data_IF_760551917377
#
_entry.id   IF_760551917377
#
_cell.length_a   1.000
_cell.length_b   1.000
_cell.length_c   1.000
_cell.angle_alpha   90.00
_cell.angle_beta   90.00
_cell.angle_gamma   90.00
#
_symmetry.space_group_name_H-M   'P 1'
#
loop_
_entity.id
_entity.type
_entity.pdbx_description
1 polymer ?
#
# COMPACT_ATOMS: atom_id res chain seq x y z
N UNK A 1 15.70 -13.34 -20.09
CA UNK A 1 14.88 -12.77 -19.76
C UNK A 1 15.23 -11.88 -18.09
N UNK A 2 14.75 -10.89 -18.28
CA UNK A 2 15.27 -10.38 -16.78
C UNK A 2 14.61 -10.74 -15.38
N UNK A 3 15.14 -10.93 -14.45
CA UNK A 3 13.98 -11.99 -13.58
C UNK A 3 12.62 -10.79 -13.11
N UNK A 4 11.69 -11.50 -13.21
CA UNK A 4 10.29 -10.47 -12.74
C UNK A 4 10.71 -10.64 -11.31
N UNK A 5 10.55 -9.22 -10.38
CA UNK A 5 10.78 -9.32 -9.19
C UNK A 5 9.44 -8.42 -8.47
N UNK A 6 8.93 -9.34 -7.93
CA UNK A 6 7.07 -8.88 -7.03
C UNK A 6 7.10 -8.68 -5.68
N UNK A 7 6.95 -7.59 -4.78
CA UNK A 7 7.69 -6.83 -3.90
C UNK A 7 5.79 -6.71 -3.47
N UNK A 8 5.73 -7.61 -2.37
CA UNK A 8 4.52 -7.45 -1.64
C UNK A 8 5.12 -7.00 -0.13
N UNK A 9 4.54 -5.70 0.17
CA UNK A 9 4.66 -5.44 1.91
C UNK A 9 4.55 -3.64 2.23
N UNK A 10 4.75 -3.64 3.43
CA UNK A 10 4.10 -1.99 3.53
C UNK A 10 4.80 -1.00 2.84
N UNK A 11 4.01 0.10 2.55
CA UNK A 11 4.81 1.31 2.23
C UNK A 11 4.38 2.55 3.75
N UNK A 12 4.80 2.89 4.28
CA UNK A 12 4.39 3.59 5.30
C UNK A 12 5.23 5.31 5.27
N UNK A 13 5.05 6.24 6.28
CA UNK A 13 5.48 7.51 6.24
C UNK A 13 6.14 7.87 7.21
N UNK A 14 7.30 8.09 6.74
CA UNK A 14 8.77 8.20 8.25
C UNK A 14 8.28 9.54 8.42
N UNK A 15 8.70 9.80 9.82
CA UNK A 15 8.18 11.26 10.78
C UNK A 15 9.35 11.40 11.03
N UNK A 16 10.68 11.91 10.93
CA UNK A 16 12.09 12.13 11.15
C UNK A 16 12.24 13.22 11.60
N UNK A 17 12.30 13.27 13.02
CA UNK A 17 12.91 14.72 13.71
C UNK A 17 14.43 14.16 14.13
N UNK A 18 15.16 15.16 13.85
CA UNK A 18 16.76 15.34 13.89
C UNK A 18 16.49 15.89 14.97
N UNK A 19 17.51 15.16 16.29
CA UNK A 19 17.61 16.02 17.83
C UNK A 19 19.16 15.50 17.57
N UNK A 20 19.80 16.59 18.81
CA UNK A 20 21.35 16.40 18.88
C UNK A 20 21.48 15.01 19.96
N UNK A 21 20.43 14.08 20.13
CA UNK A 21 20.36 13.21 20.91
C UNK A 21 19.12 12.55 21.15
N UNK A 22 19.10 10.81 21.57
CA UNK A 22 17.80 10.77 21.91
C UNK A 22 17.25 10.98 23.44
N UNK A 23 16.16 11.82 23.50
CA UNK A 23 15.37 12.35 24.55
C UNK A 23 15.40 11.00 25.73
N UNK A 24 16.12 11.67 27.13
CA UNK A 24 15.95 10.99 28.29
C UNK A 24 14.79 11.42 28.68
N UNK A 25 13.92 10.42 29.59
CA UNK A 25 12.72 10.62 30.44
C UNK A 25 12.41 11.79 30.88
N UNK A 26 11.18 12.34 30.18
CA UNK A 26 11.06 13.67 30.87
C UNK A 26 11.28 14.54 30.23
N UNK A 27 12.45 14.71 29.29
CA UNK A 27 12.97 15.49 28.55
C UNK A 27 12.57 15.88 27.28
N UNK A 28 12.36 16.91 27.00
CA UNK A 28 11.82 17.90 25.83
C UNK A 28 12.44 18.23 24.91
N UNK A 29 12.86 17.95 24.15
CA UNK A 29 13.61 18.51 22.97
C UNK A 29 13.01 19.29 21.85
N UNK A 30 13.71 20.56 21.61
CA UNK A 30 13.81 21.16 19.98
C UNK A 30 14.44 20.49 19.18
N UNK A 31 13.62 19.80 17.98
CA UNK A 31 14.00 19.34 16.98
C UNK A 31 14.93 20.41 16.04
N UNK A 32 16.00 20.13 15.73
CA UNK A 32 16.91 20.96 14.59
C UNK A 32 16.21 20.32 12.96
N UNK A 33 15.36 19.97 12.73
CA UNK A 33 15.16 19.94 11.85
C UNK A 33 13.52 17.94 11.46
N UNK A 34 12.89 18.57 10.94
CA UNK A 34 11.82 17.73 10.54
C UNK A 34 11.24 17.43 9.09
N UNK A 35 11.51 15.90 8.69
CA UNK A 35 10.99 15.64 7.38
C UNK A 35 10.31 14.24 7.35
N UNK A 36 9.41 14.38 6.25
CA UNK A 36 8.04 13.44 6.27
C UNK A 36 8.72 12.99 4.77
N UNK A 37 8.75 11.88 4.83
CA UNK A 37 9.34 11.03 3.33
C UNK A 37 8.58 9.78 3.44
N UNK A 38 8.28 9.03 2.42
CA UNK A 38 7.85 7.78 1.91
C UNK A 38 9.11 6.67 2.31
N UNK A 39 8.76 5.43 3.10
CA UNK A 39 8.85 5.13 3.72
C UNK A 39 8.72 3.16 3.83
N UNK A 40 8.90 2.59 4.84
CA UNK A 40 8.15 1.33 5.03
C UNK A 40 8.53 -0.06 3.77
N UNK A 41 9.09 -0.79 4.85
CA UNK A 41 10.18 -2.10 4.19
C UNK A 41 10.08 -2.78 2.88
N UNK A 42 8.47 -2.48 2.50
CA UNK A 42 7.84 -2.85 0.98
C UNK A 42 8.52 -1.97 0.19
N UNK A 43 8.36 -0.69 0.11
CA UNK A 43 8.32 0.33 -0.46
C UNK A 43 9.90 0.63 -1.03
N UNK A 44 10.55 0.58 0.09
CA UNK A 44 11.88 0.72 0.42
C UNK A 44 12.86 -0.53 -0.24
N UNK A 45 12.28 -1.66 -0.30
CA UNK A 45 12.36 -2.83 -1.24
C UNK A 45 12.28 -2.81 -2.44
N UNK A 46 11.22 -2.19 -3.08
CA UNK A 46 10.65 -1.88 -4.65
C UNK A 46 11.77 -0.95 -5.10
N UNK A 47 11.68 0.17 -3.95
CA UNK A 47 13.01 1.43 -4.60
C UNK A 47 13.71 0.99 -5.09
N UNK A 48 14.78 0.06 -4.09
CA UNK A 48 16.38 -0.93 -4.06
C UNK A 48 16.58 -1.71 -5.32
N UNK A 49 15.20 -2.60 -5.16
CA UNK A 49 15.09 -3.48 -6.60
C UNK A 49 15.37 -2.77 -7.57
N UNK A 50 14.36 -1.58 -8.29
CA UNK A 50 14.75 -1.27 -9.44
C UNK A 50 15.57 0.08 -9.59
N UNK A 51 16.10 0.49 -8.51
CA UNK A 51 17.58 1.22 -8.59
C UNK A 51 18.70 0.36 -9.15
N UNK A 52 18.52 -0.72 -8.38
CA UNK A 52 20.07 -1.63 -8.10
C UNK A 52 20.04 -2.41 -9.52
N UNK A 53 18.73 -2.74 -10.27
CA UNK A 53 18.64 -3.76 -11.63
C UNK A 53 18.88 -3.07 -12.92
N UNK A 54 18.33 -1.63 -12.55
CA UNK A 54 18.67 -0.39 -13.86
C UNK A 54 19.99 0.19 -13.78
N UNK A 55 20.40 0.45 -15.20
CA UNK A 55 21.27 2.45 -14.39
C UNK A 55 20.61 3.26 -14.87
N UNK A 56 21.03 4.21 -13.48
CA UNK A 56 20.69 5.48 -12.97
C UNK A 56 19.75 6.13 -14.29
N UNK A 57 18.47 5.93 -14.51
CA UNK A 57 17.38 7.33 -14.80
C UNK A 57 16.00 7.46 -14.09
N UNK A 58 15.45 8.45 -14.06
CA UNK A 58 14.81 8.84 -13.26
C UNK A 58 13.25 8.47 -13.80
N UNK A 59 12.68 8.19 -15.18
CA UNK A 59 11.84 7.34 -15.63
C UNK A 59 11.52 5.81 -15.55
N UNK A 60 12.24 5.18 -14.85
CA UNK A 60 12.33 3.67 -14.67
C UNK A 60 11.75 3.18 -13.46
N UNK A 61 11.72 4.18 -12.31
CA UNK A 61 11.36 3.19 -10.91
C UNK A 61 10.25 2.42 -10.85
N UNK A 62 9.27 2.46 -11.51
CA UNK A 62 8.08 2.29 -11.16
C UNK A 62 7.88 1.06 -12.74
N UNK A 63 8.89 1.01 -13.76
CA UNK A 63 8.50 0.63 -14.63
C UNK A 63 8.68 -1.53 -14.29
N UNK A 64 8.38 -2.21 -14.67
CA UNK A 64 8.38 -3.86 -14.43
C UNK A 64 7.84 -4.15 -13.09
N UNK A 65 7.25 -2.72 -12.72
CA UNK A 65 6.61 -3.50 -10.72
C UNK A 65 4.82 -3.87 -11.33
N UNK A 66 4.52 -4.87 -11.07
CA UNK A 66 3.63 -6.03 -10.91
C UNK A 66 2.49 -5.42 -10.01
N UNK A 67 2.65 -5.10 -8.91
CA UNK A 67 1.59 -4.64 -7.90
C UNK A 67 2.15 -3.72 -6.98
N UNK A 68 1.49 -2.49 -6.82
CA UNK A 68 1.46 -0.92 -5.95
C UNK A 68 0.10 -1.58 -5.60
N UNK A 69 0.76 -1.25 -4.06
CA UNK A 69 -0.73 -1.45 -2.91
C UNK A 69 -0.39 0.15 -2.07
N UNK A 70 -1.28 1.13 -2.36
CA UNK A 70 -0.95 2.47 -0.97
C UNK A 70 -2.15 2.87 -0.34
N UNK A 71 -1.86 3.41 0.20
CA UNK A 71 -2.95 4.23 0.86
C UNK A 71 -2.93 5.53 0.38
N UNK A 72 -4.05 6.63 0.61
CA UNK A 72 -4.70 7.61 0.43
C UNK A 72 -3.12 8.56 0.39
N UNK A 73 -2.88 8.73 1.16
CA UNK A 73 -1.66 9.76 1.60
C UNK A 73 -0.77 9.12 0.81
N UNK A 74 -0.22 8.13 0.92
CA UNK A 74 0.90 7.70 0.53
C UNK A 74 0.73 7.48 -1.52
N UNK A 75 -0.45 7.69 -1.94
CA UNK A 75 -0.90 8.06 -3.50
C UNK A 75 -0.66 9.01 -3.62
N UNK A 76 -0.85 10.02 -2.64
CA UNK A 76 -0.82 11.40 -2.94
C UNK A 76 0.98 11.85 -2.97
N UNK A 77 1.48 11.42 -1.86
CA UNK A 77 2.74 11.56 -1.89
C UNK A 77 3.67 11.31 -2.97
N UNK A 78 3.38 9.84 -3.73
CA UNK A 78 4.53 9.36 -4.58
C UNK A 78 3.48 9.95 -5.82
N UNK A 79 2.13 9.97 -5.71
CA UNK A 79 2.17 10.87 -7.34
C UNK A 79 2.68 12.27 -7.56
N UNK A 80 2.75 13.12 -6.58
CA UNK A 80 3.07 14.04 -6.37
C UNK A 80 1.50 14.80 -6.80
N UNK A 81 0.23 14.46 -6.29
CA UNK A 81 -0.78 15.35 -5.92
C UNK A 81 -1.05 15.46 -4.90
N UNK A 82 -1.97 16.43 -4.82
CA UNK A 82 -2.92 16.59 -3.06
C UNK A 82 -3.87 15.73 -2.88
N UNK A 83 -3.89 15.21 -1.45
CA UNK A 83 -4.45 14.09 -1.14
C UNK A 83 -6.07 14.79 -1.27
N UNK A 84 -6.37 16.10 -1.73
CA UNK A 84 -8.20 16.23 -2.19
C UNK A 84 -8.32 15.63 -3.13
N UNK A 85 -7.00 15.03 -4.47
CA UNK A 85 -7.06 15.00 -5.52
C UNK A 85 -7.87 13.34 -5.29
N UNK A 86 -7.83 11.97 -3.84
CA UNK A 86 -8.07 11.11 -3.74
C UNK A 86 -9.65 11.52 -2.61
N UNK A 87 -10.20 12.54 -2.95
CA UNK A 87 -11.51 12.35 -2.48
C UNK A 87 -12.46 12.14 -3.49
N UNK A 88 -12.47 12.49 -4.62
CA UNK A 88 -13.21 12.54 -5.92
C UNK A 88 -13.10 10.48 -6.70
N UNK A 89 -13.84 10.52 -6.77
CA UNK A 89 -14.00 9.40 -7.97
C UNK A 89 -13.26 9.54 -9.16
N UNK A 90 -13.25 10.42 -9.73
CA UNK A 90 -12.26 11.10 -10.83
C UNK A 90 -11.27 11.70 -10.69
N UNK A 91 -10.44 11.86 -9.61
CA UNK A 91 -9.05 12.28 -8.78
C UNK A 91 -8.57 10.54 -8.44
N UNK A 92 -9.32 10.01 -7.66
CA UNK A 92 -8.88 8.60 -7.62
C UNK A 92 -8.48 8.26 -9.21
N UNK A 93 -9.52 7.96 -10.18
CA UNK A 93 -8.85 7.03 -11.57
C UNK A 93 -7.86 7.91 -12.03
N UNK A 94 -7.37 9.46 -12.21
CA UNK A 94 -6.50 10.11 -12.45
C UNK A 94 -4.98 9.19 -11.81
N UNK A 95 -5.02 9.85 -10.29
CA UNK A 95 -3.94 9.03 -9.91
C UNK A 95 -3.28 7.61 -9.85
N UNK A 96 -4.81 6.79 -10.20
CA UNK A 96 -4.13 5.18 -10.40
C UNK A 96 -3.69 5.39 -12.13
N UNK A 97 -4.28 5.92 -13.02
CA UNK A 97 -3.85 6.27 -14.43
C UNK A 97 -2.50 6.26 -14.35
N UNK A 98 -1.63 7.82 -13.77
CA UNK A 98 -0.57 7.89 -13.71
C UNK A 98 0.73 6.85 -13.31
N UNK A 99 -0.34 6.35 -12.39
CA UNK A 99 0.87 4.95 -12.06
C UNK A 99 1.23 4.27 -13.09
N UNK A 100 -0.26 3.89 -13.51
CA UNK A 100 -0.04 2.46 -14.84
C UNK A 100 0.98 3.47 -16.11
N UNK A 101 0.35 4.77 -16.46
CA UNK A 101 1.58 5.18 -16.92
C UNK A 101 2.89 5.36 -16.58
N UNK A 102 3.06 5.08 -15.10
CA UNK A 102 4.56 4.99 -14.42
C UNK A 102 5.14 3.54 -15.13
N UNK A 103 4.37 2.87 -15.57
CA UNK A 103 4.70 1.65 -15.69
C UNK A 103 4.22 0.23 -14.76
N UNK A 104 3.42 0.72 -13.81
CA UNK A 104 2.40 -0.49 -13.29
C UNK A 104 1.73 -1.19 -13.57
N UNK A 105 1.59 -2.62 -13.17
CA UNK A 105 1.14 -3.53 -14.03
C UNK A 105 -0.91 -3.51 -13.38
N UNK A 106 -0.60 -3.51 -11.84
CA UNK A 106 -1.64 -3.41 -10.85
C UNK A 106 -1.48 -2.47 -9.91
N UNK A 107 -2.35 -1.33 -9.58
CA UNK A 107 -2.45 0.02 -8.93
C UNK A 107 -3.73 -0.26 -7.80
N UNK A 108 -3.09 -0.24 -6.86
CA UNK A 108 -4.63 -0.91 -5.70
C UNK A 108 -4.19 0.42 -4.53
N UNK A 109 -5.56 1.46 -4.55
CA UNK A 109 -5.28 2.59 -3.45
C UNK A 109 -6.20 1.65 -2.61
N UNK A 110 -6.06 1.50 -1.18
CA UNK A 110 -6.43 1.65 0.07
C UNK A 110 -7.34 2.92 0.68
N UNK A 111 -8.25 3.13 0.28
CA UNK A 111 -9.57 4.45 0.85
C UNK A 111 -9.78 4.29 2.35
N UNK A 112 -9.60 3.66 3.38
CA UNK A 112 -10.13 3.60 4.57
C UNK A 112 -11.70 2.77 4.42
N UNK A 113 -12.64 3.26 5.42
CA UNK A 113 -13.92 3.39 4.81
C UNK A 113 -14.93 3.71 3.64
N UNK A 114 -14.31 4.12 2.83
CA UNK A 114 -14.76 4.12 0.97
C UNK A 114 -14.23 3.02 0.66
N UNK A 115 -13.40 2.14 1.44
CA UNK A 115 -12.87 0.73 0.26
C UNK A 115 -11.79 1.03 0.16
N UNK A 116 -11.70 0.45 -1.85
CA UNK A 116 -10.45 -0.13 -2.14
C UNK A 116 -10.33 0.29 -3.58
N UNK A 117 -9.96 1.65 -4.20
CA UNK A 117 -10.07 1.74 -5.80
C UNK A 117 -8.85 1.14 -6.28
N UNK A 118 -8.81 0.31 -7.39
CA UNK A 118 -7.55 -0.66 -8.18
C UNK A 118 -8.31 -0.86 -9.64
N UNK A 119 -7.18 -0.37 -10.54
CA UNK A 119 -7.17 -0.32 -11.88
C UNK A 119 -5.65 -1.00 -12.22
N UNK A 120 -5.91 -1.47 -13.56
CA UNK A 120 -5.07 -2.61 -13.94
C UNK A 120 -4.73 -1.90 -15.71
N UNK A 121 -3.40 -2.41 -15.90
CA UNK A 121 -3.32 -2.54 -17.51
C UNK A 121 -3.70 -3.45 -18.41
N UNK A 122 -4.51 -4.57 -17.98
CA UNK A 122 -6.07 -5.12 -19.00
C UNK A 122 -7.14 -4.03 -18.75
N UNK A 123 -7.29 -3.05 -18.59
CA UNK A 123 -8.58 -2.44 -18.88
C UNK A 123 -9.69 -2.49 -17.63
N UNK A 124 -8.86 -3.55 -16.94
CA UNK A 124 -10.10 -3.49 -15.72
C UNK A 124 -9.54 -2.37 -14.56
N UNK A 125 -10.20 -2.01 -14.05
CA UNK A 125 -10.88 -1.03 -12.75
C UNK A 125 -12.28 -0.75 -11.95
N UNK A 126 -12.04 -0.78 -10.72
CA UNK A 126 -13.33 -0.19 -9.80
C UNK A 126 -12.83 0.18 -8.84
N UNK A 127 -14.31 0.62 -7.40
CA UNK A 127 -14.28 0.96 -6.73
C UNK A 127 -14.91 -0.47 -5.88
N UNK A 128 -14.19 -1.36 -5.04
CA UNK A 128 -14.71 -1.96 -3.97
C UNK A 128 -14.70 -1.36 -3.00
N UNK A 129 -16.14 -1.36 -2.65
CA UNK A 129 -16.46 -0.91 -0.73
C UNK A 129 -15.88 -1.73 -0.20
N UNK A 130 -15.80 -1.00 1.22
CA UNK A 130 -15.28 -1.56 2.27
C UNK A 130 -16.29 -2.68 2.96
N UNK A 131 -15.70 -3.80 3.83
CA UNK A 131 -16.61 -4.52 4.27
C UNK A 131 -16.85 -3.93 5.48
N UNK A 132 -18.52 -4.18 5.50
CA UNK A 132 -18.56 -3.48 6.89
C UNK A 132 -18.74 -4.16 7.97
N UNK A 133 -17.90 -3.26 8.92
CA UNK A 133 -17.72 -3.99 10.36
C UNK A 133 -17.88 -3.19 11.54
N UNK A 134 -17.91 -3.53 12.67
CA UNK A 134 -17.64 -2.46 14.17
C UNK A 134 -15.99 -2.19 13.77
N UNK A 135 -15.63 -0.91 14.02
CA UNK A 135 -14.12 -0.71 14.04
C UNK A 135 -13.92 -0.50 15.52
N UNK A 136 -12.95 -1.19 15.77
CA UNK A 136 -12.29 -0.90 17.15
C UNK A 136 -11.08 -0.67 17.46
N UNK A 137 -10.21 -0.93 16.53
CA UNK A 137 -9.09 -0.56 16.60
C UNK A 137 -8.38 -0.75 14.86
N UNK A 138 -8.03 0.55 14.82
CA UNK A 138 -7.41 0.12 12.82
C UNK A 138 -6.44 -0.24 12.60
N UNK A 139 -5.11 -0.21 13.72
CA UNK A 139 -3.87 -1.01 14.03
C UNK A 139 -3.74 -2.40 12.95
N UNK A 140 -2.76 -2.56 12.26
CA UNK A 140 -2.39 -3.75 11.15
C UNK A 140 -3.18 -3.83 10.18
N UNK A 141 -4.45 -3.06 9.87
CA UNK A 141 -5.99 -3.19 8.70
C UNK A 141 -4.90 -3.39 7.68
N UNK A 142 -3.77 -2.28 6.88
CA UNK A 142 -3.19 -2.06 5.98
C UNK A 142 -2.31 -3.52 5.90
N UNK A 143 -1.39 -3.79 6.79
CA UNK A 143 -0.68 -4.97 6.73
C UNK A 143 -1.37 -6.24 6.61
N UNK A 144 -2.57 -6.42 7.33
CA UNK A 144 -3.23 -7.31 6.82
C UNK A 144 -4.04 -7.64 5.96
N UNK A 145 -4.39 -6.52 5.39
CA UNK A 145 -4.76 -6.47 3.53
C UNK A 145 -3.97 -6.62 2.82
N UNK A 146 -2.58 -6.20 2.96
CA UNK A 146 -1.33 -6.54 1.68
C UNK A 146 -0.77 -7.80 2.28
N UNK A 147 -0.76 -8.17 3.20
CA UNK A 147 -0.64 -9.88 3.57
C UNK A 147 -1.70 -10.68 2.93
N UNK A 148 -2.43 -10.67 3.07
CA UNK A 148 -3.99 -10.95 2.19
C UNK A 148 -4.02 -11.45 1.18
N UNK A 149 -3.74 -10.34 0.27
CA UNK A 149 -3.35 -9.86 -1.28
C UNK A 149 -2.43 -10.48 -1.50
N UNK A 150 -1.23 -10.74 -1.29
CA UNK A 150 0.07 -10.71 -1.64
C UNK A 150 -0.13 -12.89 -1.44
N UNK A 151 -1.01 -13.44 -0.39
CA UNK A 151 -1.42 -14.27 0.07
C UNK A 151 -1.85 -14.85 -1.54
N UNK A 152 -2.87 -14.02 -2.11
CA UNK A 152 -3.73 -14.47 -3.09
C UNK A 152 -2.63 -14.22 -4.79
N UNK A 153 -1.78 -13.32 -4.86
CA UNK A 153 -0.70 -13.11 -5.37
C UNK A 153 0.03 -14.88 -5.96
N UNK A 154 0.78 -14.64 -4.91
CA UNK A 154 1.70 -16.26 -4.62
C UNK A 154 0.65 -17.71 -5.06
N UNK A 155 -0.81 -17.81 -4.73
CA UNK A 155 -1.39 -18.80 -4.45
C UNK A 155 -2.29 -18.64 -6.24
N UNK A 156 -1.95 -17.54 -6.81
CA UNK A 156 -2.36 -17.92 -8.76
C UNK A 156 -0.93 -18.00 -9.31
N UNK A 157 0.20 -18.89 -9.17
CA UNK A 157 0.85 -19.55 -9.16
C UNK A 157 0.55 -20.20 -10.20
N UNK A 158 0.47 -20.12 -12.21
CA UNK A 158 -0.01 -20.98 -12.92
C UNK A 158 -1.05 -20.93 -13.17
N UNK A 159 -2.33 -19.74 -12.57
CA UNK A 159 -3.08 -20.02 -13.18
C UNK A 159 -3.45 -18.32 -13.49
N UNK A 160 -4.80 -17.72 -14.37
CA UNK A 160 -5.28 -16.35 -14.06
C UNK A 160 -5.30 -15.61 -12.75
N UNK A 161 -4.57 -15.02 -12.53
CA UNK A 161 -4.52 -13.61 -11.62
C UNK A 161 -5.65 -12.39 -11.42
N UNK A 162 -6.75 -12.78 -10.57
CA UNK A 162 -7.90 -11.86 -10.42
C UNK A 162 -7.91 -10.75 -9.37
N UNK A 163 -7.59 -9.77 -9.52
CA UNK A 163 -7.47 -8.49 -9.05
C UNK A 163 -8.66 -8.61 -8.01
N UNK A 164 -9.44 -8.53 -8.28
CA UNK A 164 -11.07 -8.06 -7.79
C UNK A 164 -11.27 -9.25 -6.81
N UNK A 165 -11.24 -10.28 -6.92
CA UNK A 165 -11.29 -11.50 -6.18
C UNK A 165 -10.24 -11.36 -4.89
N UNK A 166 -8.80 -11.37 -5.35
CA UNK A 166 -8.11 -10.92 -4.60
C UNK A 166 -8.16 -9.60 -3.59
N UNK A 167 -8.85 -8.42 -4.06
CA UNK A 167 -8.74 -7.20 -3.17
C UNK A 167 -10.64 -7.33 -2.49
N UNK A 168 -11.17 -8.12 -3.07
CA UNK A 168 -12.53 -9.11 -1.67
C UNK A 168 -11.93 -9.74 -0.56
N UNK A 169 -11.10 -10.89 -0.79
CA UNK A 169 -10.61 -11.50 -0.04
C UNK A 169 -9.54 -10.98 1.30
N UNK A 170 -9.26 -9.51 0.52
CA UNK A 170 -8.32 -8.65 1.77
C UNK A 170 -9.03 -7.61 2.22
N UNK A 171 -10.22 -7.43 1.55
CA UNK A 171 -10.99 -6.35 2.49
C UNK A 171 -11.86 -7.27 3.72
N UNK A 172 -12.20 -8.40 3.66
CA UNK A 172 -12.77 -9.79 4.39
C UNK A 172 -12.27 -9.94 5.58
N UNK A 173 -10.43 -10.36 5.37
CA UNK A 173 -9.36 -10.02 6.49
C UNK A 173 -9.32 -8.42 7.20
N UNK A 174 -9.12 -7.80 6.18
CA UNK A 174 -9.04 -6.24 7.03
C UNK A 174 -9.83 -5.85 8.23
N UNK A 175 -11.48 -5.99 8.01
CA UNK A 175 -12.61 -6.29 8.60
C UNK A 175 -12.28 -6.57 9.67
N UNK A 176 -12.22 -7.81 9.94
CA UNK A 176 -12.11 -8.39 10.37
C UNK A 176 -10.71 -8.27 11.97
N UNK A 177 -9.86 -8.01 11.21
CA UNK A 177 -8.52 -7.37 12.03
C UNK A 177 -9.33 -6.05 12.75
N UNK A 178 -9.85 -4.92 12.56
CA UNK A 178 -10.60 -3.51 12.97
C UNK A 178 -11.48 -3.86 13.78
N UNK A 179 -12.08 -5.03 13.81
CA UNK A 179 -12.87 -5.24 14.82
C UNK A 179 -12.44 -5.74 15.98
N UNK A 180 -11.22 -5.57 16.23
CA UNK A 180 -10.02 -6.39 17.41
C UNK A 180 -9.29 -5.32 18.14
N UNK A 181 -8.38 -5.20 19.02
CA UNK A 181 -7.49 -4.37 19.26
C UNK A 181 -5.82 -5.34 19.17
N UNK A 182 -4.92 -4.23 18.89
CA UNK A 182 -3.63 -4.45 19.08
C UNK A 182 -3.24 -4.34 17.02
N UNK A 183 -2.17 -4.74 16.86
CA UNK A 183 -1.84 -5.24 15.46
C UNK A 183 -1.43 -6.85 15.66
N UNK A 184 -0.30 -7.59 15.41
CA UNK A 184 -0.26 -9.27 14.98
C UNK A 184 -1.61 -9.66 15.70
N UNK A 185 -1.77 -9.60 17.02
CA UNK A 185 -2.90 -10.10 17.92
C UNK A 185 -4.60 -9.78 17.35
N UNK A 186 -4.58 -9.03 16.37
CA UNK A 186 -5.97 -8.69 15.76
C UNK A 186 -5.84 -9.45 14.39
N UNK A 187 -4.79 -9.63 13.99
CA UNK A 187 -4.95 -10.25 12.32
C UNK A 187 -5.45 -11.60 12.54
N UNK A 188 -6.58 -12.26 11.93
CA UNK A 188 -7.40 -13.79 11.54
C UNK A 188 -6.43 -14.74 11.05
N UNK A 189 -6.74 -15.36 11.88
CA UNK A 189 -6.54 -17.16 10.85
C UNK A 189 -7.65 -17.16 9.68
N UNK A 190 -6.96 -17.97 8.73
CA UNK A 190 -7.74 -18.39 7.92
C UNK A 190 -8.99 -19.16 8.09
N UNK A 191 -9.70 -20.17 9.00
CA UNK A 191 -10.33 -20.36 9.49
C UNK A 191 -11.74 -19.31 9.59
N UNK A 192 -10.86 -18.08 10.30
CA UNK A 192 -11.96 -17.13 10.54
C UNK A 192 -12.33 -16.31 9.41
N UNK A 193 -12.27 -16.48 8.65
CA UNK A 193 -12.35 -15.70 7.46
C UNK A 193 -13.14 -16.13 6.46
N UNK A 194 -13.59 -17.59 6.48
CA UNK A 194 -15.08 -18.63 6.40
C UNK A 194 -16.68 -18.25 6.62
#
# INVERSE_FOLDING_TARGET
MAPRITILGSLNIDLVSYVPHHPLPGETLTSNGFNSSPGGKGANQAVACAKLSRTSSLSGAYDGLAHLVVNETEAALLSGKPESELESPEGIQRVGALFLDRGVQNVIITLGGRGVYYVNKAGQGALVEAEKTVVVDTTAAGDTFVGSYALAVVGASGTPFDVDVAIRAANKASAKTVARKGAQVSIPWKDELE
#
